data_IF_942186268933
#
_entry.id   IF_942186268933
#
_cell.length_a   1.000
_cell.length_b   1.000
_cell.length_c   1.000
_cell.angle_alpha   90.00
_cell.angle_beta   90.00
_cell.angle_gamma   90.00
#
_symmetry.space_group_name_H-M   'P 1'
#
loop_
_entity.id
_entity.type
_entity.pdbx_description
1 polymer ?
#
# COMPACT_ATOMS: atom_id res chain seq x y z
N UNK A 1 -9.12 8.99 -16.48
CA UNK A 1 -9.16 8.08 -17.10
C UNK A 1 -8.42 7.05 -16.75
N UNK A 2 -8.80 6.03 -16.00
CA UNK A 2 -7.65 4.57 -15.72
C UNK A 2 -5.98 4.81 -16.02
N UNK A 3 -5.72 4.61 -17.11
CA UNK A 3 -4.42 5.15 -17.74
C UNK A 3 -3.77 6.37 -17.25
N UNK A 4 -4.58 7.50 -17.62
CA UNK A 4 -3.73 8.78 -16.46
C UNK A 4 -3.94 8.63 -15.22
N UNK A 5 -4.66 7.84 -14.45
CA UNK A 5 -4.00 7.33 -12.85
C UNK A 5 -3.23 6.57 -12.94
N UNK A 6 -2.86 5.61 -13.58
CA UNK A 6 -1.75 5.05 -13.63
C UNK A 6 -0.37 6.03 -13.58
N UNK A 7 -0.50 6.64 -15.19
CA UNK A 7 0.74 7.74 -15.07
C UNK A 7 1.17 8.88 -14.05
N UNK A 8 -0.11 9.42 -12.94
CA UNK A 8 0.00 10.03 -12.03
C UNK A 8 0.79 9.17 -10.96
N UNK A 9 0.18 7.69 -10.61
CA UNK A 9 0.99 7.24 -9.79
C UNK A 9 2.53 6.72 -9.83
N UNK A 10 3.06 6.93 -11.23
CA UNK A 10 4.22 6.66 -12.03
C UNK A 10 4.92 7.62 -12.51
N UNK A 11 4.61 7.60 -13.51
CA UNK A 11 5.83 8.45 -14.92
C UNK A 11 5.72 10.02 -14.32
N UNK A 12 4.13 9.84 -14.33
CA UNK A 12 4.20 11.87 -13.81
C UNK A 12 4.93 12.00 -12.61
N UNK A 13 4.94 11.26 -11.38
CA UNK A 13 5.04 11.10 -9.64
C UNK A 13 6.48 11.54 -10.51
N UNK A 14 6.98 10.46 -10.95
CA UNK A 14 8.69 10.64 -11.13
C UNK A 14 9.08 12.04 -12.08
N UNK A 15 8.61 12.53 -12.74
CA UNK A 15 8.86 13.85 -12.98
C UNK A 15 8.64 14.77 -12.25
N UNK A 16 7.70 15.03 -11.26
CA UNK A 16 7.56 15.71 -10.26
C UNK A 16 8.64 16.29 -9.64
N UNK A 17 9.32 14.52 -8.97
CA UNK A 17 10.21 14.73 -8.59
C UNK A 17 11.86 14.49 -9.34
N UNK A 18 11.43 15.03 -10.47
CA UNK A 18 13.09 15.42 -11.38
C UNK A 18 13.77 13.89 -11.61
N UNK A 19 12.84 12.79 -11.67
CA UNK A 19 13.72 11.57 -11.75
C UNK A 19 12.93 10.88 -12.96
N UNK A 20 12.29 11.41 -13.85
CA UNK A 20 11.73 10.70 -15.21
C UNK A 20 12.67 9.86 -15.64
N UNK A 21 14.04 10.07 -15.66
CA UNK A 21 15.05 9.80 -16.53
C UNK A 21 15.45 8.62 -15.86
N UNK A 22 15.00 7.93 -14.48
CA UNK A 22 15.50 7.46 -13.57
C UNK A 22 14.92 6.28 -12.92
N UNK A 23 13.50 6.46 -12.93
CA UNK A 23 12.51 5.63 -12.59
C UNK A 23 10.78 6.02 -13.01
N UNK A 24 9.76 5.41 -12.90
CA UNK A 24 8.33 5.61 -13.22
C UNK A 24 7.86 4.94 -14.40
N UNK A 25 8.80 4.27 -14.95
CA UNK A 25 8.15 3.86 -16.41
C UNK A 25 9.21 2.40 -16.68
N UNK A 26 8.92 1.55 -17.38
CA UNK A 26 9.85 0.31 -17.81
C UNK A 26 10.62 0.54 -18.94
N UNK A 27 11.58 1.24 -19.61
CA UNK A 27 12.29 1.37 -19.91
C UNK A 27 14.19 0.87 -20.10
N UNK A 28 14.54 0.62 -20.67
CA UNK A 28 15.83 0.41 -20.54
C UNK A 28 16.66 1.42 -20.45
N UNK A 29 17.87 1.26 -19.19
CA UNK A 29 18.36 2.06 -18.39
C UNK A 29 17.63 2.64 -17.42
N UNK A 30 16.67 2.72 -17.15
CA UNK A 30 15.76 2.73 -15.63
C UNK A 30 16.15 2.13 -14.91
N UNK A 31 15.81 2.30 -13.67
CA UNK A 31 15.92 1.72 -12.23
C UNK A 31 15.21 0.46 -12.59
N UNK A 32 15.44 -0.65 -12.39
CA UNK A 32 14.76 -1.70 -11.76
C UNK A 32 13.67 -1.82 -10.56
N UNK A 33 12.46 -0.91 -10.84
CA UNK A 33 11.52 -0.53 -9.94
C UNK A 33 9.87 -0.71 -10.30
N UNK A 34 9.62 -2.08 -10.04
CA UNK A 34 8.71 -3.07 -10.48
C UNK A 34 7.97 -3.72 -9.04
N UNK A 35 6.74 -3.39 -9.65
CA UNK A 35 5.59 -4.39 -8.77
C UNK A 35 4.81 -5.31 -9.59
N UNK A 36 4.87 -6.49 -9.21
CA UNK A 36 3.46 -7.83 -9.97
C UNK A 36 2.22 -7.78 -9.01
N UNK A 37 1.51 -7.61 -9.65
CA UNK A 37 0.01 -7.39 -9.35
C UNK A 37 -0.52 -9.34 -9.44
N UNK A 38 -1.32 -9.70 -8.58
CA UNK A 38 -1.91 -10.73 -8.36
C UNK A 38 -3.39 -10.86 -9.05
N UNK A 39 -3.40 -10.49 -10.06
CA UNK A 39 -4.82 -10.26 -10.59
C UNK A 39 -6.00 -11.47 -10.16
N UNK A 40 -5.37 -12.29 -10.18
CA UNK A 40 -6.35 -13.79 -9.95
C UNK A 40 -7.22 -13.92 -8.42
N UNK A 41 -7.42 -12.28 -7.95
CA UNK A 41 -8.68 -12.30 -7.36
C UNK A 41 -9.80 -12.43 -7.38
N UNK A 42 -11.30 -12.34 -6.80
CA UNK A 42 -12.78 -12.45 -6.65
C UNK A 42 -12.67 -11.27 -7.15
N UNK A 43 -12.24 -9.99 -6.92
CA UNK A 43 -12.60 -8.48 -6.88
C UNK A 43 -11.85 -7.86 -8.33
N UNK A 44 -11.06 -8.95 -8.91
CA UNK A 44 -10.09 -8.39 -10.08
C UNK A 44 -10.86 -9.23 -11.56
N UNK A 45 -11.10 -10.15 -11.26
CA UNK A 45 -11.50 -11.53 -12.33
C UNK A 45 -13.29 -10.92 -12.57
N UNK A 46 -13.33 -11.31 -14.43
CA UNK A 46 -12.19 -11.91 -14.98
C UNK A 46 -11.03 -10.72 -15.30
N UNK A 47 -10.21 -11.25 -16.18
CA UNK A 47 -8.82 -10.29 -16.81
C UNK A 47 -8.73 -9.74 -17.54
N UNK A 48 -9.70 -9.26 -18.28
CA UNK A 48 -10.26 -8.03 -18.57
C UNK A 48 -9.73 -6.75 -18.52
N UNK A 49 -9.14 -5.92 -19.15
CA UNK A 49 -9.02 -4.26 -19.26
C UNK A 49 -8.03 -4.22 -17.98
N UNK A 50 -7.20 -5.18 -17.74
CA UNK A 50 -6.04 -5.32 -16.64
C UNK A 50 -5.93 -3.59 -16.22
N UNK A 51 -5.91 -2.44 -16.53
CA UNK A 51 -5.31 -1.56 -16.35
C UNK A 51 -6.46 -0.55 -15.65
N UNK A 52 -7.87 -0.76 -16.09
CA UNK A 52 -8.75 -0.24 -15.69
C UNK A 52 -9.00 -1.32 -13.99
N UNK A 53 -9.28 -2.88 -13.95
CA UNK A 53 -9.00 -3.28 -12.70
C UNK A 53 -7.69 -2.59 -11.38
N UNK A 54 -6.51 -2.72 -12.13
CA UNK A 54 -5.50 -2.11 -11.06
C UNK A 54 -5.93 -0.71 -10.57
N UNK A 55 -6.85 0.27 -11.47
CA UNK A 55 -6.82 1.30 -10.89
C UNK A 55 -8.29 1.10 -10.67
N UNK A 56 -8.84 0.48 -10.42
CA UNK A 56 -10.31 0.80 -9.90
C UNK A 56 -10.58 -0.08 -8.95
N UNK A 57 -9.71 -1.08 -8.66
CA UNK A 57 -10.32 -2.31 -8.11
C UNK A 57 -9.37 -3.19 -7.01
N UNK A 58 -7.68 -3.17 -7.76
CA UNK A 58 -7.04 -3.38 -6.76
C UNK A 58 -6.29 -2.44 -5.49
N UNK A 59 -6.10 -3.44 -4.63
CA UNK A 59 -5.39 -2.20 -3.45
C UNK A 59 -4.37 -3.23 -3.05
N UNK A 60 -4.22 -2.81 -1.63
CA UNK A 60 -2.14 -3.25 -1.38
C UNK A 60 -2.11 -4.68 -1.10
N UNK A 61 -3.13 -5.16 -0.87
CA UNK A 61 -3.21 -7.09 -0.52
C UNK A 61 -3.05 -7.72 -2.30
N UNK A 62 -3.21 -7.13 -3.05
CA UNK A 62 -3.22 -7.55 -4.61
C UNK A 62 -1.86 -7.58 -4.66
N UNK A 63 -0.68 -6.82 -4.19
CA UNK A 63 1.04 -6.71 -4.62
C UNK A 63 1.70 -7.79 -4.19
N UNK A 64 1.64 -9.14 -5.31
CA UNK A 64 2.78 -9.95 -4.99
C UNK A 64 3.73 -9.50 -4.43
N UNK A 65 4.82 -9.00 -5.25
CA UNK A 65 6.21 -8.87 -5.07
C UNK A 65 6.64 -7.25 -5.11
N UNK A 66 7.58 -6.89 -4.71
CA UNK A 66 7.84 -6.02 -4.95
C UNK A 66 9.48 -5.45 -5.12
N UNK A 67 10.04 -5.25 -6.56
CA UNK A 67 11.28 -4.93 -6.63
C UNK A 67 11.84 -3.47 -6.64
N UNK A 68 13.19 -3.01 -6.15
CA UNK A 68 13.22 -1.63 -5.85
C UNK A 68 15.08 -1.83 -6.11
N UNK A 69 15.72 -0.92 -7.08
CA UNK A 69 16.77 -1.12 -7.78
C UNK A 69 17.85 -2.41 -8.12
N UNK A 70 16.55 -2.94 -8.75
CA UNK A 70 16.67 -4.91 -8.88
C UNK A 70 16.46 -5.52 -7.79
N UNK A 71 16.53 -5.29 -6.49
CA UNK A 71 16.67 -5.87 -5.00
C UNK A 71 14.85 -6.20 -4.70
N UNK A 72 15.30 -7.40 -4.82
CA UNK A 72 13.68 -8.23 -4.29
C UNK A 72 13.27 -7.99 -2.95
N UNK A 73 12.11 -7.14 -2.66
CA UNK A 73 12.18 -6.56 -1.14
C UNK A 73 10.91 -7.38 -0.77
N UNK A 74 10.04 -8.14 -1.77
CA UNK A 74 8.86 -8.61 -1.04
C UNK A 74 8.54 -10.17 -2.47
N UNK A 75 8.47 -10.87 -2.33
CA UNK A 75 7.92 -11.85 -3.25
C UNK A 75 6.99 -12.97 -2.19
N UNK A 76 6.01 -13.34 -3.14
CA UNK A 76 5.05 -13.88 -2.73
C UNK A 76 4.32 -13.53 -1.62
N UNK A 77 3.90 -12.59 -1.50
CA UNK A 77 3.75 -11.57 0.29
C UNK A 77 4.48 -11.89 0.91
N UNK A 78 5.89 -12.07 0.73
CA UNK A 78 6.20 -12.55 1.73
C UNK A 78 7.66 -11.44 2.15
N UNK A 79 7.30 -10.14 2.89
CA UNK A 79 8.50 -9.49 3.10
C UNK A 79 9.97 -10.30 3.35
N UNK A 80 10.62 -9.65 2.78
CA UNK A 80 11.95 -9.75 2.89
C UNK A 80 13.72 -8.64 3.52
N UNK A 81 12.74 -7.67 3.35
CA UNK A 81 13.83 -6.39 3.99
C UNK A 81 13.44 -6.34 5.82
N UNK A 82 12.46 -6.65 5.90
CA UNK A 82 12.34 -6.26 7.39
C UNK A 82 11.34 -7.60 8.00
N UNK A 83 11.79 -7.00 9.14
CA UNK A 83 10.46 -8.29 10.36
C UNK A 83 9.29 -7.73 10.53
N UNK A 84 8.38 -8.12 9.62
CA UNK A 84 7.02 -7.59 9.96
C UNK A 84 6.16 -7.35 11.57
N UNK A 85 7.03 -8.59 12.89
CA UNK A 85 6.92 -8.40 13.73
C UNK A 85 7.20 -7.24 14.70
N UNK A 86 8.46 -7.02 14.29
CA UNK A 86 9.72 -6.21 15.16
C UNK A 86 8.67 -4.99 14.55
N UNK A 87 8.38 -4.16 13.25
CA UNK A 87 7.60 -3.27 13.22
C UNK A 87 6.46 -3.16 13.56
N UNK A 88 5.46 -4.32 13.53
CA UNK A 88 4.43 -4.00 14.41
C UNK A 88 4.57 -3.32 16.23
N UNK A 89 5.64 -4.22 16.95
CA UNK A 89 6.02 -3.94 18.11
C UNK A 89 6.49 -2.64 18.18
N UNK A 90 7.65 -1.98 17.36
CA UNK A 90 7.53 -0.77 17.00
C UNK A 90 6.63 0.31 17.01
N UNK A 91 5.62 -0.14 16.47
CA UNK A 91 4.29 0.79 15.92
C UNK A 91 3.62 0.66 17.22
N UNK A 92 3.72 -0.20 18.25
CA UNK A 92 2.51 0.21 19.03
C UNK A 92 3.51 1.03 20.10
N UNK A 93 4.99 0.67 20.12
CA UNK A 93 6.03 1.50 21.02
C UNK A 93 5.87 2.87 21.50
N UNK A 94 5.56 3.64 19.46
CA UNK A 94 5.73 4.54 18.85
C UNK A 94 3.75 5.27 19.59
N UNK A 95 2.57 4.33 19.26
CA UNK A 95 1.50 5.34 19.75
C UNK A 95 1.63 5.23 21.54
N UNK A 96 2.15 4.68 22.31
CA UNK A 96 1.99 4.79 23.34
C UNK A 96 2.88 5.09 24.07
N UNK A 97 3.96 6.63 23.20
CA UNK A 97 4.91 7.59 23.39
C UNK A 97 3.85 8.53 23.04
N UNK A 98 3.09 8.52 22.21
CA UNK A 98 2.72 9.31 21.50
C UNK A 98 1.26 10.06 22.43
N UNK A 99 0.90 9.11 23.19
CA UNK A 99 -0.53 8.99 23.74
C UNK A 99 0.10 9.50 25.00
N UNK A 100 1.04 9.44 26.17
CA UNK A 100 1.96 9.92 27.13
C UNK A 100 1.86 11.35 26.59
N UNK A 101 2.72 11.62 25.82
CA UNK A 101 2.37 13.27 25.60
C UNK A 101 1.67 14.34 25.15
N UNK A 102 0.52 13.79 24.65
CA UNK A 102 -0.62 13.96 24.29
C UNK A 102 -1.65 14.50 25.75
N UNK A 103 -1.44 13.10 26.87
CA UNK A 103 -2.70 12.94 27.35
C UNK A 103 -3.85 12.57 27.18
N UNK A 104 -3.86 12.32 25.48
CA UNK A 104 -4.96 11.38 25.07
C UNK A 104 -5.44 10.32 25.17
N UNK A 105 -4.80 8.87 26.18
CA UNK A 105 -5.06 7.79 26.48
C UNK A 105 -6.66 7.48 26.96
N UNK A 106 -7.24 8.39 27.26
CA UNK A 106 -8.83 8.30 27.47
C UNK A 106 -9.70 7.88 26.11
N UNK A 107 -8.88 8.03 24.99
CA UNK A 107 -9.80 7.88 23.83
C UNK A 107 -9.59 7.55 22.91
N UNK A 108 -8.64 6.20 23.40
CA UNK A 108 -7.81 4.93 22.60
C UNK A 108 -9.15 3.66 23.15
N UNK A 109 -10.08 4.35 24.08
CA UNK A 109 -10.64 2.78 24.29
C UNK A 109 -12.25 2.79 23.91
N UNK A 110 -13.15 1.74 23.19
CA UNK A 110 -13.95 2.10 22.82
C UNK A 110 -15.00 2.56 24.51
N UNK A 111 -16.03 3.40 24.08
CA UNK A 111 -16.74 3.95 25.29
C UNK A 111 -17.49 2.99 25.68
N UNK A 112 -18.23 3.21 26.95
CA UNK A 112 -19.28 2.67 27.00
C UNK A 112 -20.51 2.58 26.23
N UNK A 113 -21.51 1.44 25.86
CA UNK A 113 -22.64 1.22 24.73
C UNK A 113 -22.24 1.93 23.46
N UNK A 114 -20.55 1.59 22.90
CA UNK A 114 -20.25 1.82 21.68
C UNK A 114 -20.85 0.40 20.67
N UNK A 115 -21.50 -0.77 20.84
CA UNK A 115 -22.30 -1.16 20.56
C UNK A 115 -23.59 -1.88 21.11
N UNK A 116 -24.72 -2.63 20.89
CA UNK A 116 -25.72 -2.94 21.28
C UNK A 116 -27.10 -2.00 21.41
N UNK A 117 -26.76 -1.00 20.69
CA UNK A 117 -27.85 0.12 20.61
C UNK A 117 -28.40 0.10 19.10
N UNK A 118 -29.28 -0.50 18.53
CA UNK A 118 -30.07 -0.03 17.51
C UNK A 118 -30.54 0.76 17.37
N UNK A 119 -30.58 2.10 16.09
CA UNK A 119 -31.76 2.94 16.13
C UNK A 119 -32.83 2.41 16.21
N UNK A 120 -33.59 1.32 16.09
CA UNK A 120 -34.42 0.41 15.71
C UNK A 120 -35.09 -0.26 16.76
N UNK A 121 -34.58 -0.26 17.75
CA UNK A 121 -34.98 -0.74 19.56
C UNK A 121 -35.46 0.17 20.36
#
# INVERSE_FOLDING_TARGET
>A
PPGKVLEMATIDAAKALDKAEEIGSIEVGKSADVILLDMRKPHLWPPSMPVDRAIYFANGADVDTTIVAGQILMRGRQVKSLDEAEVLDRAAAAETQMLERTGLSDRMVSRPGFWGQSRFD
#
